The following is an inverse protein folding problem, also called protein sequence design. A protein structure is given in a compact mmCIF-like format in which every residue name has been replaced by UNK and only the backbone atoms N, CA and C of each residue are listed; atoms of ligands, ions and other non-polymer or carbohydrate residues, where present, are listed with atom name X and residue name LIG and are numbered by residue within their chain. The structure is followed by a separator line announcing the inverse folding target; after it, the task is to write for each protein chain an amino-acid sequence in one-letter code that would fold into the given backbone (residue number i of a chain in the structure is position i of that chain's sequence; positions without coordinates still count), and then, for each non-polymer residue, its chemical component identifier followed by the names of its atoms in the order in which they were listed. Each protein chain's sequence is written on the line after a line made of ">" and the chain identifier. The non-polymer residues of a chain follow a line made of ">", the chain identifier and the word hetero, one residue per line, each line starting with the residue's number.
data_IF_093467102752
#
_entry.id   IF_093467102752
#
_cell.length_a   1.000
_cell.length_b   1.000
_cell.length_c   1.000
_cell.angle_alpha   90.00
_cell.angle_beta   90.00
_cell.angle_gamma   90.00
#
_symmetry.space_group_name_H-M   'P 1'
#
loop_
_entity.id
_entity.type
_entity.pdbx_description
1 polymer ?
#
# COMPACT_ATOMS: atom_id res chain seq x y z
N UNK A 1 -0.93 14.20 8.84
CA UNK A 1 0.36 13.90 8.95
C UNK A 1 1.75 12.78 8.17
N UNK A 2 2.09 12.93 7.44
CA UNK A 2 2.74 12.36 6.37
C UNK A 2 4.51 12.06 7.08
N UNK A 3 4.29 10.55 7.31
CA UNK A 3 5.62 9.63 8.24
C UNK A 3 6.61 9.90 8.05
N UNK A 4 7.85 9.90 8.05
CA UNK A 4 9.14 9.41 8.26
C UNK A 4 9.11 8.20 6.57
N UNK A 5 8.69 7.54 6.97
CA UNK A 5 8.49 6.34 5.47
C UNK A 5 7.84 6.93 4.20
N UNK A 6 6.62 7.39 4.54
CA UNK A 6 5.84 8.40 3.63
C UNK A 6 6.39 9.22 2.71
N UNK A 7 7.05 9.98 3.41
CA UNK A 7 7.90 11.15 3.16
C UNK A 7 9.29 10.59 2.24
N UNK A 8 9.79 9.56 2.83
CA UNK A 8 10.84 8.79 2.27
C UNK A 8 10.78 8.34 0.86
N UNK A 9 9.50 7.31 0.85
CA UNK A 9 8.47 6.92 -1.10
C UNK A 9 8.50 8.10 -1.66
N UNK A 10 8.24 9.24 -1.11
CA UNK A 10 7.24 10.40 -2.34
C UNK A 10 8.68 11.21 -2.80
N UNK A 11 9.92 11.01 -1.92
CA UNK A 11 11.12 11.75 -2.24
C UNK A 11 11.76 10.66 -3.61
N UNK A 12 11.12 9.27 -3.15
CA UNK A 12 12.30 8.45 -4.49
C UNK A 12 11.16 8.49 -5.42
N UNK A 13 10.27 8.54 -5.45
CA UNK A 13 9.57 8.19 -6.38
C UNK A 13 8.29 9.32 -7.65
N UNK A 14 8.92 10.57 -6.34
CA UNK A 14 8.54 11.57 -7.45
C UNK A 14 6.95 11.75 -7.23
N UNK A 15 6.56 10.97 -6.19
CA UNK A 15 4.78 11.18 -6.51
C UNK A 15 4.64 11.32 -4.79
N UNK A 16 3.16 11.81 -4.98
CA UNK A 16 2.19 11.70 -3.50
C UNK A 16 1.97 10.41 -3.47
N UNK A 17 2.52 9.90 -1.70
CA UNK A 17 1.91 8.92 -1.25
C UNK A 17 0.45 7.73 -1.87
N UNK A 18 -0.26 8.47 -1.55
CA UNK A 18 -1.37 8.21 -2.22
C UNK A 18 -1.62 7.22 -3.29
N UNK A 19 -0.60 8.47 -4.65
CA UNK A 19 -0.53 7.87 -5.67
C UNK A 19 0.47 6.29 -5.60
N UNK A 20 1.16 6.62 -4.95
CA UNK A 20 2.31 5.51 -5.00
C UNK A 20 1.90 4.00 -4.14
N UNK A 21 0.63 4.46 -3.51
CA UNK A 21 0.02 2.96 -2.97
C UNK A 21 -1.09 2.57 -3.95
N UNK A 22 -1.65 3.74 -4.84
CA UNK A 22 -2.78 2.96 -5.68
C UNK A 22 -2.06 3.07 -7.05
N UNK A 23 -0.59 2.63 -7.35
CA UNK A 23 -0.14 2.22 -8.83
C UNK A 23 0.44 1.05 -8.22
N UNK A 24 0.59 0.54 -6.72
CA UNK A 24 1.63 -0.44 -6.64
C UNK A 24 0.23 -1.47 -6.30
N UNK A 25 -1.24 -1.22 -6.25
CA UNK A 25 -2.53 -1.66 -5.66
C UNK A 25 -2.57 -2.59 -7.45
N UNK A 26 -2.62 -1.35 -8.29
CA UNK A 26 -2.83 -2.04 -10.23
C UNK A 26 -1.53 -2.34 -10.26
N UNK A 27 -0.52 -2.45 -9.97
CA UNK A 27 0.41 -3.28 -10.58
C UNK A 27 0.29 -4.66 -10.04
N UNK A 28 0.01 -5.27 -8.65
CA UNK A 28 0.13 -6.55 -8.11
C UNK A 28 -1.26 -6.84 -8.46
N UNK A 29 -2.53 -6.01 -8.67
CA UNK A 29 -4.31 -6.69 -8.83
C UNK A 29 -4.03 -8.38 -8.68
N UNK A 30 -3.05 -8.27 -10.13
CA UNK A 30 -3.86 -9.57 -10.37
C UNK A 30 -3.14 -11.10 -9.49
N UNK A 31 -2.19 -10.51 -8.64
CA UNK A 31 -1.52 -11.54 -8.12
C UNK A 31 -2.45 -12.27 -7.14
N UNK A 32 -1.77 -13.36 -6.50
CA UNK A 32 -2.60 -14.17 -5.53
C UNK A 32 -1.86 -13.13 -4.12
N UNK A 33 -0.87 -12.57 -4.23
CA UNK A 33 -0.96 -12.18 -2.71
C UNK A 33 -0.11 -10.86 -2.90
N UNK A 34 -1.35 -9.95 -3.16
CA UNK A 34 -1.86 -8.74 -3.99
C UNK A 34 -0.25 -7.61 -2.79
N UNK A 35 -1.58 -8.27 -1.47
CA UNK A 35 -0.92 -7.14 -0.74
C UNK A 35 0.81 -7.33 -0.29
N UNK A 36 1.12 -8.79 0.25
CA UNK A 36 2.26 -8.69 0.35
C UNK A 36 2.69 -8.39 -0.87
N UNK A 37 3.04 -8.22 -2.24
CA UNK A 37 3.48 -8.00 -3.02
C UNK A 37 3.43 -6.55 -2.90
N UNK A 38 2.57 -5.95 -2.80
CA UNK A 38 2.98 -4.33 -2.30
C UNK A 38 3.44 -3.97 -0.88
N UNK A 39 3.44 -4.52 -0.13
CA UNK A 39 3.99 -4.71 1.24
C UNK A 39 6.02 -4.60 0.60
N UNK A 40 6.09 -5.57 -0.15
CA UNK A 40 8.08 -5.62 -0.61
C UNK A 40 8.05 -4.73 -1.32
N UNK A 41 7.18 -3.94 -2.46
CA UNK A 41 7.38 -3.30 -3.36
C UNK A 41 7.64 -1.80 -2.35
N UNK A 42 7.09 -1.14 -1.59
CA UNK A 42 6.82 -0.67 -1.23
C UNK A 42 7.93 -0.22 0.25
N UNK A 43 8.53 -1.68 0.75
CA UNK A 43 9.24 -1.87 1.92
C UNK A 43 9.00 -1.70 3.43
N UNK A 44 7.24 -2.15 3.59
CA UNK A 44 6.96 -1.99 4.64
C UNK A 44 5.95 -3.19 4.89
N UNK A 45 5.28 -3.09 6.56
CA UNK A 45 4.99 -4.71 7.06
C UNK A 45 3.75 -4.18 6.38
N UNK A 46 2.85 -5.08 6.55
CA UNK A 46 1.45 -5.47 6.50
C UNK A 46 0.48 -4.97 6.78
N UNK A 47 0.81 -4.73 8.77
CA UNK A 47 0.49 -3.79 9.26
C UNK A 47 0.51 -2.11 9.07
N UNK A 48 1.73 -1.96 8.56
CA UNK A 48 1.77 -0.02 8.07
C UNK A 48 0.68 -0.35 6.67
N UNK A 49 0.93 -1.23 5.82
CA UNK A 49 0.56 -0.88 4.67
C UNK A 49 -1.19 -0.89 4.87
N UNK A 50 -1.77 -1.05 6.00
CA UNK A 50 -2.94 -1.67 5.91
C UNK A 50 -3.80 -0.23 6.72
N UNK A 51 -2.77 0.17 7.55
CA UNK A 51 -2.99 1.31 8.33
C UNK A 51 -2.83 2.65 7.60
N UNK A 52 -1.36 2.82 6.60
CA UNK A 52 -1.72 4.07 5.30
C UNK A 52 -3.02 3.86 4.36
N UNK A 53 -3.56 2.65 4.24
CA UNK A 53 -4.67 2.84 3.27
C UNK A 53 -5.81 3.45 3.91
N UNK A 54 -5.83 2.45 4.97
CA UNK A 54 -7.39 3.40 5.88
C UNK A 54 -7.12 5.23 5.81
N UNK A 55 -5.80 5.06 6.71
CA UNK A 55 -6.03 7.03 6.33
C UNK A 55 -5.82 7.50 5.54
N UNK A 56 -5.41 6.94 4.20
CA UNK A 56 -5.26 7.58 3.05
C UNK A 56 -7.01 7.39 1.90
N UNK A 57 -7.60 7.11 3.19
CA UNK A 57 -8.94 6.10 2.37
C UNK A 57 -8.88 5.74 0.97
N UNK A 58 -8.20 4.68 0.97
CA UNK A 58 -7.56 3.87 -0.20
C UNK A 58 -8.52 2.52 -0.22
N UNK A 59 -9.04 1.99 -1.27
CA UNK A 59 -9.94 0.57 -0.70
C UNK A 59 -8.87 -0.40 -1.68
N UNK A 60 -8.71 -1.28 -0.49
CA UNK A 60 -7.31 -2.50 -0.77
C UNK A 60 -8.27 -3.54 -1.73
N UNK A 61 -9.50 -3.90 -1.58
CA UNK A 61 -10.48 -5.21 -1.93
C UNK A 61 -10.53 -6.10 -1.40
N UNK A 62 -10.99 -6.96 -1.82
CA UNK A 62 -11.65 -8.32 -1.07
C UNK A 62 -10.61 -8.61 0.05
N UNK A 63 -9.30 -9.06 -0.70
CA UNK A 63 -7.99 -10.12 -0.56
C UNK A 63 -7.63 -10.59 1.43
N UNK A 64 -8.04 -9.16 1.46
CA UNK A 64 -7.41 -8.98 3.46
C UNK A 64 -8.70 -9.73 4.16
N UNK A 65 -10.02 -9.01 4.09
CA UNK A 65 -11.23 -9.45 4.31
C UNK A 65 -11.89 -10.76 4.35
N UNK A 66 -11.64 -11.24 3.03
CA UNK A 66 -11.83 -12.96 3.60
C UNK A 66 -10.91 -13.45 3.65
N UNK A 67 -9.35 -13.00 4.43
CA UNK A 67 -8.27 -14.05 5.06
C UNK A 67 -8.96 -13.46 6.79
N UNK A 68 -9.81 -12.70 7.20
CA UNK A 68 -9.68 -12.34 8.71
C UNK A 68 -11.15 -13.04 9.37
N UNK A 69 -11.52 -13.52 8.21
CA UNK A 69 -13.12 -14.16 8.14
C UNK A 69 -12.66 -15.48 9.09
#
# INVERSE_FOLDING_TARGET
>A
MKTPSQLLLEAQRHKDIRDIMIDSLEKYRATRTMVLDCCDDLGVSWGTFYKWAKNLDIEVGDYHFSATR
#
